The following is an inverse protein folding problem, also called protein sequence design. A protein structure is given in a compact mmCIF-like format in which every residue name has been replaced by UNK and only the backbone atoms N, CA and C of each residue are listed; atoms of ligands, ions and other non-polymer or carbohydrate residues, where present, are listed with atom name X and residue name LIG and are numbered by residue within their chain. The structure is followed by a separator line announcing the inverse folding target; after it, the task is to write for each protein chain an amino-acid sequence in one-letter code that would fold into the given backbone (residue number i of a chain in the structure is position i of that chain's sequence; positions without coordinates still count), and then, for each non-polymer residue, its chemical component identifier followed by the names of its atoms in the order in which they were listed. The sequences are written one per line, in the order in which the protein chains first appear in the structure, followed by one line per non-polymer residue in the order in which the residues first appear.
data_IF_379950079104
#
_entry.id   IF_379950079104
#
_cell.length_a   1.000
_cell.length_b   1.000
_cell.length_c   1.000
_cell.angle_alpha   90.00
_cell.angle_beta   90.00
_cell.angle_gamma   90.00
#
_symmetry.space_group_name_H-M   'P 1'
#
loop_
_entity.id
_entity.type
_entity.pdbx_description
1 polymer ?
#
# COMPACT_ATOMS: atom_id res chain seq x y z
N UNK A 1 8.46 -4.76 9.98
CA UNK A 1 9.12 -4.17 10.91
C UNK A 1 10.86 -5.15 11.16
N UNK A 2 11.99 -4.07 10.04
CA UNK A 2 13.27 -5.12 9.86
C UNK A 2 14.21 -4.03 10.12
N UNK A 3 13.67 -3.06 10.83
CA UNK A 3 14.90 -1.85 11.48
C UNK A 3 14.63 -1.83 13.07
N UNK A 4 16.27 -2.15 13.82
CA UNK A 4 16.24 -2.13 14.74
C UNK A 4 16.90 -0.47 15.38
N UNK A 5 15.91 -0.07 15.79
CA UNK A 5 16.58 1.41 16.45
C UNK A 5 17.38 1.39 17.77
N UNK A 6 17.34 0.19 18.11
CA UNK A 6 18.70 0.33 19.49
C UNK A 6 20.30 0.32 18.45
N UNK A 7 20.35 -0.67 17.85
CA UNK A 7 21.82 -1.12 16.61
C UNK A 7 21.49 0.58 16.14
N UNK A 8 20.86 1.01 15.46
CA UNK A 8 20.81 2.80 15.49
C UNK A 8 21.82 3.54 16.09
N UNK A 9 21.51 3.62 17.37
CA UNK A 9 21.76 4.49 17.88
C UNK A 9 23.62 4.14 18.63
N UNK A 10 24.09 3.08 17.77
CA UNK A 10 25.24 2.66 17.72
C UNK A 10 26.24 2.80 16.70
N UNK A 11 25.38 3.22 15.44
CA UNK A 11 25.99 4.03 14.38
C UNK A 11 26.73 4.92 14.42
N UNK A 12 28.05 4.80 13.31
CA UNK A 12 28.93 6.13 12.91
C UNK A 12 28.05 6.51 11.87
N UNK A 13 27.25 8.30 12.36
CA UNK A 13 26.74 8.52 11.63
C UNK A 13 27.17 9.17 10.14
N UNK A 14 28.78 9.75 10.58
CA UNK A 14 29.47 9.71 8.95
C UNK A 14 29.36 8.77 8.28
N UNK A 15 30.01 7.36 8.56
CA UNK A 15 29.85 5.81 7.69
C UNK A 15 28.47 5.49 7.15
N UNK A 16 27.31 6.08 7.64
CA UNK A 16 26.03 6.04 7.54
C UNK A 16 25.48 6.91 6.62
N UNK A 17 26.11 8.30 6.49
CA UNK A 17 25.80 9.55 5.31
C UNK A 17 26.65 9.11 4.24
N UNK A 18 27.68 8.56 4.32
CA UNK A 18 28.37 8.02 3.32
C UNK A 18 27.77 6.60 2.28
N UNK A 19 27.98 5.84 3.30
CA UNK A 19 26.79 4.44 2.31
C UNK A 19 25.23 5.23 2.01
N UNK A 20 24.74 5.67 2.71
CA UNK A 20 23.56 6.88 1.78
C UNK A 20 23.74 7.16 0.52
N UNK A 21 25.05 8.18 0.70
CA UNK A 21 25.02 8.99 -0.91
C UNK A 21 25.78 8.07 -1.82
N UNK A 22 26.34 6.53 -1.55
CA UNK A 22 26.64 5.79 -2.22
C UNK A 22 25.05 5.48 -3.08
N UNK A 23 23.96 4.65 -2.42
CA UNK A 23 22.60 4.13 -2.73
C UNK A 23 21.67 5.70 -2.97
N UNK A 24 22.21 6.74 -3.40
CA UNK A 24 21.18 7.28 -3.24
C UNK A 24 21.81 9.27 -3.50
N UNK A 25 21.46 10.49 -4.52
CA UNK A 25 21.54 11.41 -4.26
C UNK A 25 20.66 11.97 -3.45
N UNK A 26 19.87 11.28 -2.81
CA UNK A 26 19.05 12.59 -1.85
C UNK A 26 19.78 13.51 -1.04
N UNK A 27 19.41 14.67 -0.82
CA UNK A 27 20.01 15.88 -0.67
C UNK A 27 20.02 16.05 1.29
N UNK A 28 19.44 15.20 1.81
CA UNK A 28 19.88 14.81 3.19
C UNK A 28 20.63 13.60 3.79
N UNK A 29 20.88 13.40 2.61
CA UNK A 29 22.10 12.14 2.89
C UNK A 29 23.81 13.16 3.38
N UNK A 30 23.57 13.71 4.94
CA UNK A 30 24.69 14.58 5.32
C UNK A 30 24.94 13.79 6.87
N UNK A 31 26.18 13.90 6.95
CA UNK A 31 26.44 13.66 8.27
C UNK A 31 26.14 14.50 9.39
N UNK A 32 26.26 15.91 8.84
CA UNK A 32 25.13 16.43 10.14
C UNK A 32 23.36 16.44 10.35
N UNK A 33 23.09 15.77 8.94
CA UNK A 33 21.58 15.68 9.48
C UNK A 33 21.59 13.88 10.12
N UNK A 34 22.45 13.25 10.08
CA UNK A 34 22.40 11.83 10.52
C UNK A 34 22.38 11.84 12.16
N UNK A 35 23.68 13.28 11.93
CA UNK A 35 23.94 13.27 13.45
C UNK A 35 22.90 13.63 14.36
N UNK A 36 22.53 14.64 13.79
CA UNK A 36 20.98 15.80 14.48
C UNK A 36 20.08 14.53 14.73
N UNK A 37 19.73 13.82 13.74
CA UNK A 37 18.88 13.21 14.12
C UNK A 37 19.26 11.57 14.93
N UNK A 38 20.14 11.45 15.10
CA UNK A 38 20.38 10.56 16.38
C UNK A 38 20.37 10.98 17.47
N UNK A 39 20.95 12.07 17.75
CA UNK A 39 20.85 12.77 19.04
C UNK A 39 19.55 12.90 19.39
N UNK A 40 18.60 13.35 18.39
CA UNK A 40 17.57 13.34 18.94
C UNK A 40 16.80 12.28 19.27
N UNK A 41 16.71 10.47 18.72
CA UNK A 41 16.53 9.54 18.16
C UNK A 41 17.29 8.71 20.31
N UNK A 42 18.41 9.25 20.38
CA UNK A 42 19.35 8.92 21.66
C UNK A 42 18.25 9.39 22.95
N UNK A 43 17.79 10.66 22.66
CA UNK A 43 16.41 11.75 23.43
C UNK A 43 15.92 11.22 23.98
N UNK A 44 14.99 10.82 22.68
CA UNK A 44 13.21 9.94 22.68
C UNK A 44 13.88 8.62 23.39
N UNK A 45 14.55 7.79 23.11
CA UNK A 45 14.92 6.60 24.17
C UNK A 45 15.41 6.82 25.37
N UNK A 46 16.21 7.33 25.79
CA UNK A 46 16.37 8.09 27.22
C UNK A 46 15.21 8.41 27.93
N UNK A 47 14.14 8.89 27.29
CA UNK A 47 12.87 9.63 28.30
C UNK A 47 12.09 8.34 29.16
N UNK A 48 12.64 7.17 28.09
CA UNK A 48 11.45 5.70 28.28
C UNK A 48 9.36 6.41 27.80
N UNK A 49 9.18 7.00 27.12
CA UNK A 49 8.21 7.37 26.55
C UNK A 49 8.26 6.88 25.45
N UNK A 50 7.90 5.26 25.09
CA UNK A 50 8.39 5.36 23.77
C UNK A 50 6.76 4.90 23.25
N UNK A 51 5.64 4.61 24.44
CA UNK A 51 4.46 4.59 23.50
C UNK A 51 4.13 3.05 23.33
N UNK A 52 3.66 3.28 21.99
CA UNK A 52 3.83 1.75 21.36
C UNK A 52 5.00 1.15 21.16
N UNK A 53 5.67 1.78 20.52
CA UNK A 53 7.18 1.49 20.15
C UNK A 53 7.76 0.60 21.54
N UNK A 54 7.50 0.74 22.81
CA UNK A 54 8.03 0.16 24.11
C UNK A 54 7.56 -1.69 23.63
N UNK A 55 7.63 -2.34 22.91
CA UNK A 55 7.46 -3.46 22.78
C UNK A 55 7.86 -3.95 20.98
N UNK A 56 8.84 -2.90 21.06
CA UNK A 56 9.77 -3.60 19.47
C UNK A 56 10.41 -4.85 20.20
N UNK A 57 10.90 -5.70 18.68
CA UNK A 57 11.37 -7.16 19.18
C UNK A 57 13.04 -6.32 18.38
N UNK A 58 13.66 -5.45 19.32
CA UNK A 58 15.08 -4.36 19.09
C UNK A 58 15.84 -5.19 19.57
N UNK A 59 17.07 -5.63 19.13
CA UNK A 59 18.11 -6.57 19.58
C UNK A 59 17.73 -8.36 19.31
N UNK A 60 16.74 -8.58 18.70
CA UNK A 60 16.34 -9.87 18.26
C UNK A 60 17.38 -10.25 17.35
N UNK A 61 17.74 -11.54 17.77
CA UNK A 61 19.11 -12.34 16.86
C UNK A 61 18.83 -12.12 14.80
N UNK A 62 17.44 -11.98 14.55
CA UNK A 62 16.83 -11.68 13.68
C UNK A 62 17.23 -10.96 12.62
N UNK A 63 17.77 -10.00 13.29
CA UNK A 63 17.52 -8.18 12.56
C UNK A 63 19.20 -8.46 12.06
N UNK A 64 19.50 -8.10 10.78
CA UNK A 64 20.74 -8.37 10.20
C UNK A 64 21.25 -7.04 9.36
N UNK A 65 20.83 -5.90 9.69
CA UNK A 65 20.96 -4.42 9.36
C UNK A 65 22.10 -4.29 10.08
N UNK A 66 22.94 -3.64 9.56
CA UNK A 66 24.23 -3.17 10.20
C UNK A 66 23.93 -2.07 11.18
N UNK A 67 24.54 -1.48 12.09
CA UNK A 67 23.78 -0.02 12.68
C UNK A 67 23.82 0.79 11.77
N UNK A 68 24.85 1.44 10.74
CA UNK A 68 24.87 2.12 10.20
C UNK A 68 23.25 1.86 8.49
N UNK A 69 22.88 0.94 8.39
CA UNK A 69 21.62 0.69 7.57
C UNK A 69 20.23 0.84 8.75
N UNK A 70 20.53 0.48 9.72
CA UNK A 70 19.61 0.76 10.57
C UNK A 70 19.63 2.26 11.34
N UNK A 71 20.64 3.26 11.04
CA UNK A 71 20.27 4.43 11.36
C UNK A 71 19.93 4.91 10.02
N UNK A 72 20.30 4.49 8.64
CA UNK A 72 19.88 5.28 6.92
C UNK A 72 18.29 4.78 7.47
N UNK A 73 17.56 3.80 7.46
CA UNK A 73 16.36 3.20 7.53
C UNK A 73 15.38 4.15 8.25
N UNK A 74 16.39 4.27 9.77
CA UNK A 74 15.40 5.41 10.53
C UNK A 74 15.27 6.46 10.40
N UNK A 75 16.25 7.20 9.59
CA UNK A 75 16.18 8.86 9.29
C UNK A 75 14.76 8.64 8.16
N UNK A 76 15.53 8.04 7.46
CA UNK A 76 13.94 8.10 6.47
C UNK A 76 13.03 7.84 6.50
N UNK A 77 12.73 6.61 7.57
CA UNK A 77 11.11 6.54 7.68
C UNK A 77 10.74 7.69 8.22
N UNK A 78 11.66 8.46 9.37
CA UNK A 78 10.87 9.83 10.04
C UNK A 78 10.97 10.54 9.15
N UNK A 79 12.21 10.77 8.02
CA UNK A 79 11.46 11.88 6.56
C UNK A 79 10.74 11.51 5.91
N UNK A 80 9.49 10.10 5.90
CA UNK A 80 8.81 10.04 5.48
C UNK A 80 7.34 10.03 6.02
N UNK A 81 7.48 10.25 7.44
CA UNK A 81 6.60 10.94 8.20
C UNK A 81 5.97 12.56 7.81
N UNK A 82 7.25 13.08 7.47
CA UNK A 82 6.89 14.21 7.30
C UNK A 82 6.74 14.76 5.66
N UNK A 83 7.56 13.75 4.80
CA UNK A 83 6.56 13.38 3.51
C UNK A 83 4.92 13.49 3.24
N UNK A 84 4.51 12.60 4.20
CA UNK A 84 3.46 12.43 4.60
C UNK A 84 2.45 13.78 4.23
N UNK A 85 2.46 14.78 5.28
CA UNK A 85 1.85 16.01 5.48
C UNK A 85 1.75 16.44 4.53
N UNK A 86 3.16 16.39 3.36
CA UNK A 86 2.96 17.46 2.05
C UNK A 86 2.16 16.43 1.16
N UNK A 87 2.31 15.76 0.59
CA UNK A 87 1.62 14.77 -0.17
C UNK A 87 0.10 14.46 0.05
N UNK A 88 -0.12 14.69 1.24
CA UNK A 88 -1.75 15.15 1.24
C UNK A 88 -2.24 16.06 1.38
N UNK A 89 -1.80 17.06 1.00
CA UNK A 89 -2.40 18.29 0.29
C UNK A 89 -3.08 18.79 -1.15
N UNK A 90 -2.77 17.37 -1.63
CA UNK A 90 -3.27 16.45 -2.61
C UNK A 90 -4.79 16.13 -2.82
N UNK A 91 -5.32 15.30 -1.51
CA UNK A 91 -6.62 14.87 -0.99
C UNK A 91 -7.26 16.08 -0.64
N UNK A 92 -6.24 17.37 0.19
CA UNK A 92 -7.19 18.44 0.54
C UNK A 92 -7.86 19.21 -0.71
N UNK A 93 -6.92 19.60 -2.09
CA UNK A 93 -7.44 20.12 -2.95
C UNK A 93 -8.72 19.54 -4.02
N UNK A 94 -8.75 18.48 -3.69
CA UNK A 94 -9.67 17.72 -4.46
C UNK A 94 -10.69 17.53 -3.52
N UNK A 95 -10.16 16.92 -2.52
CA UNK A 95 -11.65 16.01 -1.50
C UNK A 95 -11.71 17.08 -0.33
N UNK A 96 -11.48 18.40 0.11
CA UNK A 96 -11.30 19.03 1.19
C UNK A 96 -10.97 18.83 2.30
N UNK A 97 -10.62 17.40 2.56
CA UNK A 97 -9.59 16.84 3.69
C UNK A 97 -9.34 15.46 3.63
N UNK A 98 -8.38 15.04 4.71
CA UNK A 98 -7.59 13.97 4.48
C UNK A 98 -7.92 13.50 6.14
N UNK A 99 -7.99 12.01 6.53
CA UNK A 99 -8.92 11.06 5.40
C UNK A 99 -10.37 11.02 4.79
N UNK A 100 -10.77 10.31 3.76
CA UNK A 100 -12.34 10.11 3.05
C UNK A 100 -11.93 11.84 2.70
N UNK A 101 -11.63 11.58 1.93
CA UNK A 101 -11.98 12.81 0.99
C UNK A 101 -13.50 12.93 0.43
N UNK A 102 -14.28 14.42 0.07
CA UNK A 102 -15.53 14.35 -0.27
C UNK A 102 -15.51 14.15 -1.41
N UNK A 103 -16.34 13.70 -2.25
CA UNK A 103 -16.51 13.78 -3.61
C UNK A 103 -18.03 13.50 -3.98
N UNK A 104 -18.84 13.21 -3.01
CA UNK A 104 -20.48 13.26 -3.06
C UNK A 104 -21.58 14.54 -3.16
N UNK A 105 -21.79 14.63 -4.04
CA UNK A 105 -23.00 15.57 -3.77
C UNK A 105 -23.24 16.43 -2.65
N UNK A 106 -23.13 17.72 -2.98
CA UNK A 106 -23.57 18.64 -1.47
C UNK A 106 -21.54 18.65 -0.12
N UNK A 107 -20.78 18.36 -0.74
CA UNK A 107 -19.76 18.47 0.17
C UNK A 107 -18.53 18.08 -0.68
N UNK A 108 -18.48 18.00 -2.35
CA UNK A 108 -17.61 18.20 -2.93
C UNK A 108 -16.21 19.65 -2.87
N UNK A 109 -15.16 19.92 -2.38
CA UNK A 109 -14.75 21.08 -2.29
C UNK A 109 -13.59 21.65 -4.04
N UNK A 110 -13.71 20.63 -4.90
CA UNK A 110 -13.46 20.96 -6.19
C UNK A 110 -14.39 20.52 -7.07
N UNK A 111 -14.43 21.51 -7.67
CA UNK A 111 -16.12 20.88 -8.51
C UNK A 111 -15.63 20.34 -9.81
N UNK A 112 -16.56 19.75 -10.31
CA UNK A 112 -15.83 18.78 -11.72
C UNK A 112 -16.31 20.06 -12.91
N UNK A 113 -17.47 20.97 -13.05
CA UNK A 113 -18.02 22.02 -13.43
C UNK A 113 -16.53 22.83 -13.35
N UNK A 114 -15.82 22.74 -14.83
CA UNK A 114 -15.24 23.80 -14.79
C UNK A 114 -15.34 25.44 -14.69
N UNK A 115 -16.73 25.62 -15.27
CA UNK A 115 -16.95 26.99 -14.63
C UNK A 115 -17.58 27.59 -13.21
N UNK A 116 -17.18 26.61 -12.13
CA UNK A 116 -17.44 26.60 -10.74
C UNK A 116 -16.58 27.45 -10.16
N UNK A 117 -16.56 28.45 -9.34
CA UNK A 117 -15.35 29.21 -8.51
C UNK A 117 -14.38 28.10 -7.75
N UNK A 118 -14.77 26.96 -7.52
CA UNK A 118 -14.32 25.73 -6.55
C UNK A 118 -13.51 24.95 -7.57
N UNK A 119 -13.78 25.30 -8.67
CA UNK A 119 -13.24 24.35 -9.63
C UNK A 119 -11.51 24.43 -9.46
N UNK A 120 -11.02 22.99 -10.38
CA UNK A 120 -9.60 23.10 -10.34
C UNK A 120 -8.91 24.46 -11.38
N UNK A 121 -7.81 25.22 -10.59
CA UNK A 121 -7.81 26.39 -11.47
C UNK A 121 -6.14 26.02 -11.61
N UNK A 122 -5.27 27.32 -12.58
CA UNK A 122 -3.75 27.10 -12.71
C UNK A 122 -3.02 26.80 -11.33
N UNK A 123 -3.24 27.44 -10.43
CA UNK A 123 -2.23 27.75 -9.29
C UNK A 123 -2.83 26.04 -8.27
N UNK A 124 -4.54 25.64 -8.40
CA UNK A 124 -4.32 24.60 -8.15
C UNK A 124 -3.84 23.16 -8.35
N UNK A 125 -3.43 22.86 -10.09
CA UNK A 125 -3.14 22.42 -10.86
C UNK A 125 -1.13 22.61 -10.36
N UNK A 126 -0.63 23.70 -10.48
CA UNK A 126 0.53 23.51 -10.16
C UNK A 126 0.75 23.06 -8.86
N UNK A 127 0.09 23.62 -8.05
CA UNK A 127 0.54 22.74 -6.44
C UNK A 127 0.28 21.71 -6.39
N UNK A 128 -0.40 20.53 -6.86
CA UNK A 128 -1.04 19.29 -7.39
C UNK A 128 0.15 18.58 -8.38
N UNK A 129 0.95 19.39 -9.21
CA UNK A 129 2.30 18.58 -9.54
C UNK A 129 3.18 19.14 -9.57
N UNK A 130 3.26 20.23 -8.46
CA UNK A 130 4.55 20.11 -7.34
C UNK A 130 4.83 18.97 -6.39
N UNK A 131 3.11 19.13 -5.74
CA UNK A 131 3.58 17.56 -4.54
C UNK A 131 3.86 16.21 -5.12
N UNK A 132 2.99 15.44 -7.09
CA UNK A 132 3.68 14.89 -7.48
C UNK A 132 5.11 14.79 -7.60
N UNK A 133 5.99 15.69 -8.57
CA UNK A 133 7.15 15.80 -8.59
C UNK A 133 8.12 15.49 -7.33
N UNK A 134 7.48 15.82 -5.80
CA UNK A 134 8.30 15.40 -4.80
C UNK A 134 8.37 14.73 -4.25
N UNK A 135 7.06 13.82 -4.49
CA UNK A 135 6.31 12.32 -3.62
C UNK A 135 7.26 11.26 -4.89
N UNK A 136 7.60 11.72 -6.32
CA UNK A 136 8.08 10.68 -6.81
C UNK A 136 9.45 10.92 -6.92
N UNK A 137 10.40 12.26 -6.59
CA UNK A 137 11.50 12.53 -5.62
C UNK A 137 11.71 11.61 -5.33
N UNK A 138 10.87 11.39 -3.47
CA UNK A 138 11.19 10.81 -2.37
C UNK A 138 10.86 9.58 -2.44
N UNK A 139 10.49 8.96 -3.43
CA UNK A 139 10.28 7.25 -3.96
C UNK A 139 11.43 7.37 -4.49
N UNK A 140 11.95 7.49 -5.62
CA UNK A 140 12.72 7.59 -6.15
C UNK A 140 14.37 7.64 -5.60
N UNK A 141 14.38 8.26 -4.93
CA UNK A 141 15.61 8.72 -3.95
C UNK A 141 15.73 8.20 -2.79
N UNK A 142 14.69 7.84 -1.73
CA UNK A 142 14.56 7.23 -0.53
C UNK A 142 14.02 5.93 -0.71
N UNK A 143 12.69 5.95 -1.03
CA UNK A 143 11.56 4.82 -0.56
C UNK A 143 12.55 3.21 -1.23
N UNK A 144 12.57 3.31 -2.62
CA UNK A 144 13.70 2.67 -3.82
C UNK A 144 15.24 2.47 -3.39
N UNK A 145 15.75 3.23 -2.86
CA UNK A 145 17.41 2.39 -2.57
C UNK A 145 17.30 1.87 -1.33
N UNK A 146 16.13 2.27 -0.50
CA UNK A 146 16.18 1.65 1.37
C UNK A 146 15.74 0.62 1.17
N UNK A 147 14.86 0.22 0.54
CA UNK A 147 14.04 -0.76 -0.30
C UNK A 147 14.90 -2.43 -0.52
N UNK A 148 15.87 -1.86 -1.76
CA UNK A 148 16.85 -2.68 -2.70
C UNK A 148 17.85 -3.32 -0.95
N UNK A 149 18.15 -2.50 -0.58
CA UNK A 149 19.40 -2.30 0.74
C UNK A 149 18.81 -3.40 1.54
N UNK A 150 17.56 -3.54 2.17
CA UNK A 150 17.02 -4.24 3.00
C UNK A 150 16.69 -5.37 2.30
N UNK A 151 15.91 -5.38 1.17
CA UNK A 151 15.62 -6.99 0.66
C UNK A 151 17.09 -7.85 0.16
N UNK A 152 17.94 -6.94 0.11
CA UNK A 152 19.53 -7.67 -0.25
C UNK A 152 20.09 -8.44 0.73
N UNK A 153 19.87 -7.59 2.09
CA UNK A 153 19.89 -8.47 3.36
C UNK A 153 19.29 -9.80 3.60
N UNK A 154 18.22 -9.32 3.42
CA UNK A 154 16.57 -10.17 3.85
C UNK A 154 16.24 -11.34 2.54
N UNK A 155 16.76 -11.01 1.48
CA UNK A 155 16.47 -11.97 0.13
C UNK A 155 15.97 -13.27 0.77
N UNK A 156 16.83 -13.96 1.01
CA UNK A 156 16.67 -15.39 1.56
C UNK A 156 15.45 -15.93 2.51
N UNK A 157 14.77 -14.62 3.55
CA UNK A 157 13.82 -14.73 4.23
C UNK A 157 12.46 -14.29 3.64
N UNK A 158 12.85 -13.27 2.54
CA UNK A 158 11.69 -12.66 1.84
C UNK A 158 11.17 -13.72 0.48
N UNK A 159 12.21 -14.66 0.12
CA UNK A 159 11.83 -15.48 -0.62
C UNK A 159 10.71 -16.62 -0.07
N UNK A 160 10.65 -16.88 1.12
CA UNK A 160 9.98 -17.85 1.55
C UNK A 160 9.35 -17.54 2.50
N UNK A 161 8.57 -16.46 2.95
CA UNK A 161 7.99 -15.92 3.96
C UNK A 161 7.02 -15.02 3.07
N UNK A 162 5.64 -14.75 3.70
CA UNK A 162 4.56 -13.90 2.62
C UNK A 162 4.04 -14.03 1.23
N UNK A 163 4.08 -15.02 1.07
CA UNK A 163 4.38 -15.03 -0.92
C UNK A 163 2.79 -15.52 -1.07
N UNK A 164 1.77 -15.11 -0.67
CA UNK A 164 0.45 -14.65 -0.61
C UNK A 164 0.28 -15.76 -1.75
N UNK A 165 -1.45 -15.15 -2.66
CA UNK A 165 -1.94 -16.12 -3.50
C UNK A 165 -0.83 -15.85 -4.90
N UNK A 166 -1.06 -16.89 -5.66
CA UNK A 166 -0.43 -16.76 -7.01
C UNK A 166 -1.37 -16.37 -8.13
N UNK A 167 -2.44 -15.60 -7.77
CA UNK A 167 -3.24 -15.04 -9.00
C UNK A 167 -3.70 -13.74 -8.60
N UNK A 168 -3.70 -12.83 -9.59
CA UNK A 168 -4.03 -11.50 -9.70
C UNK A 168 -5.08 -11.06 -10.50
N UNK A 169 -5.63 -10.05 -9.78
CA UNK A 169 -6.97 -9.74 -10.35
C UNK A 169 -7.22 -8.01 -10.77
N UNK A 170 -6.93 -7.43 -11.90
CA UNK A 170 -7.46 -6.15 -11.93
C UNK A 170 -9.01 -6.13 -12.39
N UNK A 171 -9.38 -5.22 -11.70
CA UNK A 171 -10.64 -4.65 -12.53
C UNK A 171 -10.39 -3.31 -13.46
N UNK A 172 -9.50 -2.86 -14.02
CA UNK A 172 -9.33 -1.99 -14.54
C UNK A 172 -9.21 -0.32 -13.93
N UNK A 173 -8.72 0.35 -14.35
CA UNK A 173 -8.70 1.92 -13.85
C UNK A 173 -8.04 2.95 -15.18
N UNK A 174 -8.37 3.94 -14.67
CA UNK A 174 -8.38 5.56 -15.24
C UNK A 174 -8.91 5.20 -16.70
N UNK A 175 -10.52 5.15 -16.84
CA UNK A 175 -10.82 5.25 -18.16
C UNK A 175 -9.73 6.51 -19.27
N UNK A 176 -9.96 6.54 -20.03
CA UNK A 176 -9.26 7.74 -21.06
C UNK A 176 -10.89 8.18 -21.75
N UNK A 177 -11.69 7.61 -22.09
CA UNK A 177 -13.20 7.97 -22.41
C UNK A 177 -13.94 7.70 -21.86
N UNK A 178 -14.67 6.28 -22.22
CA UNK A 178 -15.71 5.93 -21.11
C UNK A 178 -15.76 4.77 -20.17
N UNK A 179 -16.65 4.81 -19.31
CA UNK A 179 -15.98 3.37 -18.28
C UNK A 179 -16.66 2.29 -19.04
N UNK A 180 -17.44 2.43 -19.57
CA UNK A 180 -17.56 1.16 -20.74
C UNK A 180 -16.61 0.50 -21.68
N UNK A 181 -16.24 1.54 -21.88
CA UNK A 181 -14.72 1.17 -23.33
C UNK A 181 -13.34 0.14 -22.33
N UNK A 182 -13.37 -0.70 -21.79
CA UNK A 182 -12.84 -0.83 -20.80
C UNK A 182 -11.39 -0.93 -21.39
N UNK A 183 -11.47 -0.99 -22.83
CA UNK A 183 -9.97 -1.38 -23.78
C UNK A 183 -8.99 -0.07 -23.34
N UNK A 184 -10.01 0.82 -23.34
CA UNK A 184 -9.32 1.97 -23.29
C UNK A 184 -8.42 2.55 -21.87
N UNK A 185 -8.56 1.53 -20.96
CA UNK A 185 -8.26 1.68 -19.73
C UNK A 185 -6.65 1.94 -19.39
N UNK A 186 -6.18 2.88 -18.86
CA UNK A 186 -4.64 3.16 -18.53
C UNK A 186 -4.02 1.66 -17.40
N UNK A 187 -4.86 1.34 -16.63
CA UNK A 187 -4.85 -0.07 -16.04
C UNK A 187 -5.53 -1.02 -16.43
N UNK A 188 -5.39 -1.82 -17.10
CA UNK A 188 -5.98 -2.72 -17.93
C UNK A 188 -6.84 -3.78 -17.37
N UNK A 189 -8.01 -4.07 -17.34
CA UNK A 189 -8.95 -5.65 -16.68
C UNK A 189 -8.00 -6.59 -17.12
N UNK A 190 -8.56 -7.48 -16.72
CA UNK A 190 -7.82 -9.07 -16.60
C UNK A 190 -7.21 -9.69 -15.26
N UNK A 191 -6.57 -11.02 -15.79
CA UNK A 191 -6.23 -11.48 -14.67
C UNK A 191 -4.72 -12.09 -14.86
N UNK A 192 -4.06 -12.47 -14.01
CA UNK A 192 -2.86 -13.04 -14.18
C UNK A 192 -2.98 -14.32 -13.44
N UNK A 193 -3.11 -15.98 -13.96
CA UNK A 193 -2.88 -16.55 -13.26
C UNK A 193 -1.50 -17.50 -12.84
N UNK A 194 -1.33 -17.94 -11.57
CA UNK A 194 -0.35 -18.81 -11.23
C UNK A 194 1.27 -18.50 -11.51
N UNK A 195 1.07 -16.59 -11.39
CA UNK A 195 1.74 -15.62 -11.82
C UNK A 195 2.87 -16.13 -12.80
N UNK A 196 2.14 -16.53 -13.86
CA UNK A 196 1.81 -16.65 -15.75
C UNK A 196 2.07 -14.69 -16.41
N UNK A 197 2.94 -14.68 -16.19
CA UNK A 197 3.30 -12.83 -17.08
C UNK A 197 2.97 -13.07 -18.55
N UNK A 198 3.25 -14.26 -19.05
CA UNK A 198 2.97 -14.39 -20.57
C UNK A 198 1.73 -14.38 -21.30
N UNK A 199 0.20 -14.41 -20.15
CA UNK A 199 -1.06 -13.96 -20.43
C UNK A 199 -2.28 -13.70 -19.65
N UNK A 200 -2.77 -13.06 -20.45
CA UNK A 200 -3.88 -12.42 -19.18
C UNK A 200 -4.97 -12.44 -19.63
N UNK A 201 -5.91 -13.19 -18.66
CA UNK A 201 -6.72 -13.53 -19.15
C UNK A 201 -8.23 -12.59 -19.19
N UNK A 202 -9.25 -12.64 -19.68
CA UNK A 202 -10.25 -11.44 -19.55
C UNK A 202 -11.56 -12.04 -18.14
N UNK A 203 -12.06 -10.96 -17.62
CA UNK A 203 -12.89 -10.76 -16.94
C UNK A 203 -13.68 -9.77 -16.56
N UNK A 204 -15.05 -10.48 -16.66
CA UNK A 204 -16.29 -9.76 -16.55
C UNK A 204 -16.72 -9.46 -15.58
N UNK A 205 -16.40 -8.62 -14.83
CA UNK A 205 -16.70 -7.99 -13.27
C UNK A 205 -18.04 -7.96 -13.13
N UNK A 206 -19.17 -7.93 -14.04
CA UNK A 206 -20.41 -8.33 -14.09
C UNK A 206 -20.82 -9.68 -14.01
N UNK A 207 -20.12 -10.15 -13.94
CA UNK A 207 -20.56 -11.47 -14.25
C UNK A 207 -21.13 -12.54 -13.19
N UNK A 208 -22.35 -12.84 -12.66
CA UNK A 208 -22.71 -13.96 -11.74
C UNK A 208 -22.23 -15.05 -11.18
N UNK A 209 -21.22 -15.49 -12.21
CA UNK A 209 -20.42 -16.69 -12.58
C UNK A 209 -19.11 -16.76 -12.26
N UNK A 210 -18.38 -15.39 -12.60
CA UNK A 210 -17.10 -15.51 -12.12
C UNK A 210 -17.18 -14.74 -11.27
N UNK A 211 -17.36 -13.79 -10.54
CA UNK A 211 -16.92 -13.32 -9.18
C UNK A 211 -18.43 -13.10 -8.26
N UNK A 212 -17.96 -14.03 -7.14
CA UNK A 212 -19.06 -14.99 -5.89
C UNK A 212 -18.52 -13.91 -4.55
N UNK A 213 -18.84 -13.47 -3.78
CA UNK A 213 -18.79 -13.30 -2.56
C UNK A 213 -18.92 -14.13 -1.17
N UNK A 214 -18.02 -15.01 -0.74
CA UNK A 214 -18.49 -16.12 0.36
C UNK A 214 -18.60 -15.66 2.09
N UNK A 215 -19.32 -16.28 2.24
CA UNK A 215 -19.72 -15.81 3.52
C UNK A 215 -19.06 -16.65 4.77
N UNK A 216 -19.08 -17.55 4.63
CA UNK A 216 -18.67 -19.32 5.60
C UNK A 216 -17.76 -19.07 7.02
N UNK A 217 -17.05 -17.44 6.72
CA UNK A 217 -16.24 -16.90 8.02
C UNK A 217 -16.84 -15.84 8.46
N UNK A 218 -17.70 -15.02 7.96
CA UNK A 218 -18.25 -13.80 8.38
C UNK A 218 -19.76 -13.92 9.05
N UNK A 219 -19.49 -12.64 9.84
CA UNK A 219 -21.14 -12.66 10.42
C UNK A 219 -22.44 -11.84 9.98
N UNK A 220 -22.39 -13.05 8.72
CA UNK A 220 -23.44 -12.63 7.95
C UNK A 220 -24.61 -14.22 7.17
N UNK A 221 -25.76 -13.75 6.50
CA UNK A 221 -26.36 -14.76 5.59
C UNK A 221 -26.97 -14.13 4.79
N UNK A 222 -26.98 -14.87 3.67
CA UNK A 222 -27.90 -14.59 2.65
C UNK A 222 -29.35 -14.97 2.36
N UNK A 223 -30.34 -14.60 2.00
CA UNK A 223 -31.71 -14.96 1.91
C UNK A 223 -31.97 -16.24 1.37
N UNK A 224 -30.95 -16.40 0.28
CA UNK A 224 -30.94 -17.57 -1.06
C UNK A 224 -30.11 -18.31 0.05
N UNK A 225 -29.70 -18.38 1.00
CA UNK A 225 -29.01 -19.47 2.45
C UNK A 225 -27.12 -19.18 2.13
N UNK A 226 -26.75 -19.46 3.01
CA UNK A 226 -25.44 -18.82 3.49
C UNK A 226 -24.51 -19.68 2.85
N UNK A 227 -24.73 -20.68 2.34
CA UNK A 227 -23.28 -21.72 1.96
C UNK A 227 -22.78 -21.84 0.23
N UNK A 228 -23.87 -20.44 -0.14
CA UNK A 228 -23.68 -20.13 -1.46
C UNK A 228 -22.64 -18.97 -1.60
N UNK A 229 -21.36 -18.84 -2.88
CA UNK A 229 -21.55 -17.71 -3.13
C UNK A 229 -22.15 -16.87 -3.61
N UNK A 230 -22.70 -15.68 -3.81
CA UNK A 230 -23.23 -15.13 -4.35
C UNK A 230 -22.61 -13.67 -4.93
N UNK A 231 -22.69 -13.37 -6.51
CA UNK A 231 -22.32 -12.25 -6.98
C UNK A 231 -23.17 -11.05 -5.55
N UNK A 232 -22.19 -9.91 -6.01
CA UNK A 232 -22.89 -8.45 -5.59
C UNK A 232 -24.08 -8.16 -5.51
N UNK A 233 -24.80 -8.15 -6.57
CA UNK A 233 -25.95 -7.86 -7.29
C UNK A 233 -27.04 -8.76 -7.33
N UNK A 234 -26.89 -9.93 -6.93
CA UNK A 234 -27.88 -10.95 -6.62
C UNK A 234 -27.93 -11.14 -5.17
N UNK A 235 -27.02 -11.12 -4.47
CA UNK A 235 -26.33 -11.53 -3.02
C UNK A 235 -27.37 -10.35 -1.63
N UNK A 236 -28.41 -10.72 -1.28
CA UNK A 236 -29.33 -9.68 -0.18
C UNK A 236 -28.46 -10.08 1.33
N UNK A 237 -27.61 -9.35 1.32
CA UNK A 237 -26.69 -9.40 2.93
C UNK A 237 -27.35 -9.09 4.25
N UNK A 238 -27.86 -9.86 4.76
CA UNK A 238 -28.31 -9.83 6.08
C UNK A 238 -27.19 -9.72 7.91
N UNK A 239 -27.15 -8.93 8.71
CA UNK A 239 -26.36 -9.38 9.95
C UNK A 239 -26.75 -10.52 10.15
N UNK A 240 -25.86 -11.58 10.93
CA UNK A 240 -25.74 -12.56 11.36
C UNK A 240 -24.83 -12.72 12.41
N UNK A 241 -24.58 -12.06 13.64
CA UNK A 241 -23.67 -11.94 15.17
C UNK A 241 -23.62 -13.22 15.64
N UNK A 242 -23.09 -13.98 15.59
CA UNK A 242 -23.15 -15.67 16.55
C UNK A 242 -21.56 -15.56 17.15
N UNK A 243 -20.76 -14.11 17.12
CA UNK A 243 -19.58 -14.39 17.52
C UNK A 243 -19.97 -14.36 19.13
N UNK A 244 -18.48 -14.02 19.57
CA UNK A 244 -17.86 -13.94 21.09
C UNK A 244 -18.73 -12.80 21.90
N UNK A 245 -19.25 -13.19 22.98
CA UNK A 245 -20.21 -12.22 24.03
C UNK A 245 -19.37 -12.15 25.32
N UNK A 246 -19.78 -11.11 26.35
CA UNK A 246 -19.14 -11.56 27.36
C UNK A 246 -19.21 -11.82 27.95
N UNK A 247 -19.02 -12.96 28.49
CA UNK A 247 -17.30 -12.83 29.43
C UNK A 247 -16.13 -13.00 28.69
N UNK A 248 -16.36 -12.98 27.15
CA UNK A 248 -15.01 -13.45 26.26
C UNK A 248 -14.58 -14.66 26.05
N UNK A 249 -15.42 -16.06 26.53
CA UNK A 249 -15.17 -17.17 26.65
C UNK A 249 -14.86 -18.03 25.65
N UNK A 250 -13.94 -18.70 25.23
CA UNK A 250 -14.40 -20.12 24.01
C UNK A 250 -14.15 -18.33 22.44
N UNK A 251 -13.05 -17.88 22.67
CA UNK A 251 -13.11 -17.68 21.32
C UNK A 251 -12.28 -18.33 20.24
N UNK A 252 -11.76 -19.10 20.44
CA UNK A 252 -11.03 -19.88 19.68
C UNK A 252 -12.42 -21.35 18.76
N UNK A 253 -13.55 -21.39 19.45
CA UNK A 253 -14.72 -22.22 19.07
C UNK A 253 -15.61 -21.42 18.45
N UNK A 254 -15.36 -20.52 17.38
CA UNK A 254 -16.40 -19.87 16.23
C UNK A 254 -15.63 -19.64 15.06
N UNK A 255 -16.55 -20.77 14.43
CA UNK A 255 -15.92 -20.68 12.80
C UNK A 255 -16.20 -19.28 11.88
N UNK A 256 -16.79 -18.28 12.76
CA UNK A 256 -16.76 -17.36 11.90
C UNK A 256 -16.25 -16.09 13.32
N UNK A 257 -15.21 -15.21 12.36
CA UNK A 257 -14.66 -14.75 12.98
C UNK A 257 -14.26 -12.66 12.18
N UNK A 258 -14.88 -13.04 11.54
CA UNK A 258 -15.10 -11.39 10.70
C UNK A 258 -16.49 -10.67 10.09
N UNK A 259 -16.52 -9.46 9.95
CA UNK A 259 -16.96 -9.00 9.30
C UNK A 259 -16.84 -8.71 7.65
N UNK A 260 -16.19 -9.30 7.24
CA UNK A 260 -15.41 -8.82 5.87
C UNK A 260 -15.49 -10.77 4.82
N UNK A 261 -16.42 -10.40 4.16
CA UNK A 261 -16.73 -11.57 2.45
C UNK A 261 -15.56 -11.85 2.35
N UNK A 262 -15.77 -13.03 1.65
CA UNK A 262 -14.67 -13.69 0.61
C UNK A 262 -14.77 -13.74 -1.07
N UNK A 263 -14.06 -12.36 -1.32
CA UNK A 263 -14.41 -12.49 -3.05
C UNK A 263 -13.88 -14.19 -3.48
N UNK A 264 -14.06 -14.54 -4.59
CA UNK A 264 -13.47 -15.31 -5.07
C UNK A 264 -13.57 -15.24 -6.70
N UNK A 265 -13.13 -15.24 -7.69
CA UNK A 265 -12.91 -15.55 -9.09
C UNK A 265 -13.20 -16.94 -9.93
N UNK A 266 -14.57 -17.33 -9.79
CA UNK A 266 -14.87 -19.17 -10.24
C UNK A 266 -14.29 -20.21 -9.35
N UNK A 267 -14.03 -19.44 -8.06
CA UNK A 267 -13.73 -20.20 -6.65
C UNK A 267 -12.14 -19.92 -6.21
N UNK A 268 -11.37 -19.16 -7.28
CA UNK A 268 -10.10 -19.19 -7.01
C UNK A 268 -9.84 -18.11 -6.08
N UNK A 269 -8.54 -17.87 -5.52
CA UNK A 269 -8.16 -16.83 -4.68
C UNK A 269 -7.57 -15.59 -5.35
N UNK A 270 -7.97 -14.58 -5.48
CA UNK A 270 -6.83 -13.13 -6.32
C UNK A 270 -6.54 -12.25 -5.44
N UNK A 271 -5.18 -11.97 -5.68
CA UNK A 271 -4.77 -11.23 -5.10
C UNK A 271 -5.28 -9.88 -6.25
N UNK A 272 -5.73 -8.45 -5.13
CA UNK A 272 -6.32 -6.99 -5.77
C UNK A 272 -5.60 -6.06 -5.39
N UNK A 273 -5.58 -5.26 -5.99
CA UNK A 273 -5.02 -4.17 -5.33
C UNK A 273 -3.78 -3.51 -6.15
N UNK A 274 -3.02 -2.45 -5.52
CA UNK A 274 -1.94 -1.78 -6.25
C UNK A 274 -0.85 -2.78 -7.05
N UNK A 275 -0.23 -3.96 -6.58
CA UNK A 275 0.55 -4.86 -6.88
C UNK A 275 -0.39 -5.62 -8.22
N UNK A 276 -1.96 -5.87 -8.18
CA UNK A 276 -2.44 -6.79 -8.76
C UNK A 276 -2.28 -6.09 -10.28
N UNK A 277 -2.83 -4.43 -10.07
CA UNK A 277 -3.26 -3.63 -11.48
C UNK A 277 -1.72 -3.65 -12.04
N UNK A 278 -0.49 -3.31 -10.95
CA UNK A 278 0.91 -3.21 -11.87
C UNK A 278 0.95 -4.49 -12.66
N UNK A 279 1.08 -5.86 -11.79
CA UNK A 279 0.83 -7.14 -12.56
C UNK A 279 0.25 -7.41 -13.96
N UNK A 280 -0.67 -7.20 -14.02
CA UNK A 280 -1.80 -7.25 -14.84
C UNK A 280 -1.36 -6.63 -15.92
N UNK A 281 -1.02 -5.12 -15.66
CA UNK A 281 -0.87 -4.19 -16.89
C UNK A 281 0.56 -4.15 -16.81
N UNK A 282 1.86 -4.91 -16.55
CA UNK A 282 2.56 -5.35 -17.18
C UNK A 282 2.44 -6.25 -18.05
N UNK A 283 2.06 -7.58 -17.87
CA UNK A 283 2.00 -8.53 -18.51
C UNK A 283 0.72 -7.84 -19.67
N UNK A 284 0.14 -7.26 -19.48
CA UNK A 284 -0.66 -6.41 -20.62
C UNK A 284 0.47 -5.85 -21.94
N UNK A 285 1.67 -5.96 -21.26
CA UNK A 285 2.69 -4.31 -22.41
C UNK A 285 2.19 -3.32 -21.77
N UNK A 286 1.42 -2.70 -20.92
CA UNK A 286 0.75 -1.22 -21.36
C UNK A 286 1.95 -0.42 -20.11
N UNK A 287 1.75 0.63 -20.66
CA UNK A 287 2.49 1.48 -20.63
C UNK A 287 1.94 2.99 -19.76
N UNK A 288 2.76 3.77 -19.06
CA UNK A 288 3.99 3.63 -18.67
C UNK A 288 4.12 2.59 -17.38
N UNK A 289 3.49 1.33 -17.11
CA UNK A 289 3.81 0.37 -16.08
C UNK A 289 4.80 -0.58 -16.41
N UNK A 290 4.67 -0.85 -17.48
CA UNK A 290 5.68 -1.68 -18.04
C UNK A 290 6.98 -1.14 -18.07
N UNK A 291 7.26 -0.14 -18.30
CA UNK A 291 8.79 0.28 -18.54
C UNK A 291 9.06 1.06 -17.36
N UNK A 292 8.38 1.20 -16.17
CA UNK A 292 8.36 1.57 -15.05
C UNK A 292 8.53 0.57 -14.13
N UNK A 293 8.30 -0.89 -13.96
CA UNK A 293 9.16 -2.09 -13.20
C UNK A 293 10.26 -2.50 -14.18
N UNK A 294 10.16 -2.30 -15.70
CA UNK A 294 11.33 -2.79 -16.24
C UNK A 294 12.88 -2.27 -16.13
N UNK A 295 12.34 -0.79 -15.79
CA UNK A 295 13.34 0.43 -15.08
C UNK A 295 13.64 -0.54 -13.12
N UNK A 296 12.84 -0.79 -12.71
CA UNK A 296 13.41 -0.81 -11.14
C UNK A 296 14.08 -2.03 -11.22
N UNK A 297 13.35 -3.19 -12.11
CA UNK A 297 14.09 -4.16 -11.99
C UNK A 297 16.04 -4.33 -12.30
N UNK A 298 15.80 -3.15 -12.91
CA UNK A 298 17.49 -3.36 -13.49
C UNK A 298 18.52 -2.68 -12.39
#
# INVERSE_FOLDING_TARGET
DWVDVVSALKADPKAAALLAQQLSPWTKNTEGYFTATQERLKKFVASGQLGIFANGYWGHPDYKLTPEQNLIATVHYLDALEWQKEVVKVHAVFGGKNPHPNYIVGGMPCSIDLNEANAINADRLALVKQKLEEAKTFINQVYIPDLLMIANVYKDKWSKIGGGVRNYLSYGDYPVFDLGEVESYKIPRGIVLDRDLSKVHPVDANSPEEIKEYIYHSWYKYTQGDKAGLHPYEGETHLEYTGPRPPYKLLDVEDKYSWIKTPRWKQEPMEVGPLARLIVAYAAGKEPQKSIVDETLR
#
